data_IF_034998982962
#
_entry.id   IF_034998982962
#
_cell.length_a   1.000
_cell.length_b   1.000
_cell.length_c   1.000
_cell.angle_alpha   90.00
_cell.angle_beta   90.00
_cell.angle_gamma   90.00
#
_symmetry.space_group_name_H-M   'P 1'
#
loop_
_entity.id
_entity.type
_entity.pdbx_description
1 polymer ?
#
# COMPACT_ATOMS: atom_id res chain seq x y z
N UNK A 1 -34.52 -41.09 -1.87
CA UNK A 1 -33.36 -40.37 -2.48
C UNK A 1 -33.38 -38.77 -2.79
N UNK A 2 -34.93 -38.00 -2.93
CA UNK A 2 -35.05 -37.22 -2.36
C UNK A 2 -34.50 -36.40 -1.23
N UNK A 3 -34.71 -37.14 0.42
CA UNK A 3 -35.35 -36.82 1.48
C UNK A 3 -33.43 -36.35 1.77
N UNK A 4 -32.98 -37.30 1.65
CA UNK A 4 -31.33 -36.64 1.71
C UNK A 4 -30.63 -35.17 0.71
N UNK A 5 -31.60 -35.71 -0.39
CA UNK A 5 -30.97 -34.08 -1.25
C UNK A 5 -31.67 -33.14 -0.56
N UNK A 6 -32.52 -33.20 0.04
CA UNK A 6 -33.27 -31.92 0.49
C UNK A 6 -32.49 -32.02 1.55
N UNK A 7 -32.66 -32.46 2.64
CA UNK A 7 -31.55 -32.48 3.95
C UNK A 7 -30.16 -31.83 3.81
N UNK A 8 -29.22 -32.18 3.04
CA UNK A 8 -28.39 -31.42 2.87
C UNK A 8 -28.81 -30.30 2.22
N UNK A 9 -29.07 -29.61 1.22
CA UNK A 9 -29.69 -28.25 0.59
C UNK A 9 -29.91 -27.47 1.84
N UNK A 10 -30.78 -28.46 3.03
CA UNK A 10 -31.49 -27.19 4.19
C UNK A 10 -30.50 -27.22 4.86
N UNK A 11 -29.37 -28.24 5.77
CA UNK A 11 -28.19 -28.02 6.47
C UNK A 11 -27.50 -26.98 5.73
N UNK A 12 -26.76 -26.88 4.26
CA UNK A 12 -26.28 -26.00 3.85
C UNK A 12 -26.58 -24.79 3.81
N UNK A 13 -27.80 -24.20 4.00
CA UNK A 13 -28.48 -22.75 4.00
C UNK A 13 -28.30 -22.73 5.06
N UNK A 14 -28.91 -23.34 6.33
CA UNK A 14 -28.57 -23.01 8.02
C UNK A 14 -27.39 -22.90 8.23
N UNK A 15 -26.30 -23.46 7.40
CA UNK A 15 -24.40 -23.08 7.95
C UNK A 15 -24.04 -21.53 7.52
N UNK A 16 -25.28 -21.18 5.84
CA UNK A 16 -24.98 -20.61 4.83
C UNK A 16 -25.37 -19.42 6.35
N UNK A 17 -26.34 -19.36 6.50
CA UNK A 17 -26.69 -18.21 7.68
C UNK A 17 -26.17 -18.11 8.76
N UNK A 18 -25.99 -19.12 9.42
CA UNK A 18 -25.13 -18.77 10.66
C UNK A 18 -23.61 -18.35 10.17
N UNK A 19 -23.14 -18.70 9.60
CA UNK A 19 -21.57 -18.17 9.18
C UNK A 19 -21.62 -16.87 8.63
N UNK A 20 -22.75 -16.21 7.61
CA UNK A 20 -23.48 -14.83 7.67
C UNK A 20 -23.61 -14.36 9.01
N UNK A 21 -24.38 -14.36 9.83
CA UNK A 21 -24.44 -14.17 11.22
C UNK A 21 -23.02 -13.81 11.71
N UNK A 22 -22.48 -14.68 12.12
CA UNK A 22 -21.32 -14.60 13.03
C UNK A 22 -20.55 -13.52 12.44
N UNK A 23 -20.34 -13.27 11.06
CA UNK A 23 -19.16 -12.65 10.23
C UNK A 23 -19.83 -11.06 10.49
N UNK A 24 -20.86 -11.06 10.49
CA UNK A 24 -21.96 -9.56 10.76
C UNK A 24 -21.40 -8.94 12.45
N UNK A 25 -21.46 -10.08 13.24
CA UNK A 25 -21.61 -9.74 15.02
C UNK A 25 -20.16 -9.63 14.33
N UNK A 26 -19.01 -10.04 14.31
CA UNK A 26 -17.87 -9.75 14.29
C UNK A 26 -17.51 -8.35 13.60
N UNK A 27 -17.78 -8.06 12.59
CA UNK A 27 -17.87 -6.74 12.16
C UNK A 27 -18.42 -6.09 12.95
N UNK A 28 -19.53 -5.71 13.44
CA UNK A 28 -20.43 -4.99 14.24
C UNK A 28 -18.89 -4.64 15.51
N UNK A 29 -18.65 -6.25 16.30
CA UNK A 29 -17.37 -5.67 17.37
C UNK A 29 -16.59 -4.63 16.84
N UNK A 30 -16.05 -5.11 15.64
CA UNK A 30 -14.91 -4.45 15.63
C UNK A 30 -15.22 -2.84 15.29
N UNK A 31 -16.25 -2.45 14.34
CA UNK A 31 -16.40 -1.33 14.08
C UNK A 31 -16.90 -0.48 15.91
N UNK A 32 -17.14 -1.13 17.02
CA UNK A 32 -16.95 -0.68 17.95
C UNK A 32 -15.72 -0.43 18.63
N UNK A 33 -15.18 -1.70 18.44
CA UNK A 33 -13.33 -1.19 19.30
C UNK A 33 -12.94 -0.30 18.47
N UNK A 34 -12.87 -0.15 17.16
CA UNK A 34 -12.26 1.07 16.02
C UNK A 34 -13.26 2.81 16.45
N UNK A 35 -14.16 2.37 16.92
CA UNK A 35 -14.64 4.04 17.46
C UNK A 35 -14.16 4.21 18.83
N UNK A 36 -14.71 3.15 19.55
CA UNK A 36 -13.95 3.64 21.09
C UNK A 36 -11.90 3.83 20.78
N UNK A 37 -11.20 3.28 20.29
CA UNK A 37 -9.57 3.45 20.13
C UNK A 37 -9.72 5.11 19.81
N UNK A 38 -10.24 5.03 18.38
CA UNK A 38 -10.52 6.37 17.59
C UNK A 38 -10.87 7.70 18.99
N UNK A 39 -11.96 7.57 19.77
CA UNK A 39 -12.41 8.45 20.68
C UNK A 39 -11.20 8.41 21.45
N UNK A 40 -10.42 7.40 22.16
CA UNK A 40 -10.15 7.46 23.27
C UNK A 40 -8.24 8.19 22.75
N UNK A 41 -7.86 7.97 21.67
CA UNK A 41 -6.83 9.14 20.89
C UNK A 41 -7.02 10.57 20.81
N UNK A 42 -8.53 10.84 20.30
CA UNK A 42 -8.98 12.13 20.06
C UNK A 42 -8.89 12.65 21.44
N UNK A 43 -9.49 12.42 22.50
CA UNK A 43 -9.83 12.44 23.77
C UNK A 43 -8.64 12.95 24.72
N UNK A 44 -7.56 11.93 24.69
CA UNK A 44 -6.77 11.73 25.49
C UNK A 44 -5.55 12.90 25.14
N UNK A 45 -5.81 13.41 23.28
CA UNK A 45 -4.76 14.20 22.85
C UNK A 45 -3.19 13.61 22.52
N UNK A 46 -3.30 12.31 22.53
CA UNK A 46 -2.43 11.19 22.02
C UNK A 46 -2.36 11.08 20.98
N UNK A 47 -0.99 11.64 20.13
CA UNK A 47 -0.06 11.21 19.09
C UNK A 47 0.44 10.01 18.35
N UNK A 48 -0.09 8.76 19.48
CA UNK A 48 0.68 7.50 19.02
C UNK A 48 -0.61 6.87 19.27
N UNK A 49 -1.30 5.92 17.84
CA UNK A 49 -2.61 5.85 17.68
C UNK A 49 -1.72 4.15 16.80
N UNK A 50 -1.25 3.28 17.35
CA UNK A 50 -0.74 2.04 16.07
C UNK A 50 -2.09 1.22 16.69
N UNK A 51 -2.41 0.59 14.98
CA UNK A 51 -3.20 -0.80 14.98
C UNK A 51 -4.58 -0.19 14.89
N UNK A 52 -5.01 1.15 14.57
CA UNK A 52 -6.15 1.15 14.38
C UNK A 52 -6.37 1.33 12.84
N UNK A 53 -7.29 0.55 12.65
CA UNK A 53 -7.74 0.80 11.03
C UNK A 53 -9.21 1.85 11.00
N UNK A 54 -8.32 2.69 10.57
CA UNK A 54 -9.02 4.32 10.61
C UNK A 54 -10.30 4.38 9.20
N UNK A 55 -10.24 3.62 8.14
CA UNK A 55 -10.85 3.40 7.68
C UNK A 55 -12.53 3.02 7.80
N UNK A 56 -12.19 2.29 9.18
CA UNK A 56 -13.64 1.82 9.51
C UNK A 56 -13.98 2.44 10.87
N UNK A 57 -13.72 4.05 11.10
CA UNK A 57 -13.32 4.51 12.10
C UNK A 57 -14.90 5.27 12.44
N UNK A 58 -15.50 6.02 11.22
CA UNK A 58 -16.88 6.34 10.85
C UNK A 58 -17.75 5.28 11.07
N UNK A 59 -17.71 4.16 10.98
CA UNK A 59 -18.67 2.84 10.81
C UNK A 59 -19.66 2.85 11.19
N UNK A 60 -19.65 3.36 12.70
CA UNK A 60 -20.86 3.52 13.48
C UNK A 60 -21.16 4.70 13.41
N UNK A 61 -20.67 5.98 13.26
CA UNK A 61 -21.05 7.14 13.23
C UNK A 61 -22.22 7.10 12.15
N UNK A 62 -21.69 6.09 10.84
CA UNK A 62 -23.16 6.74 9.70
C UNK A 62 -24.28 5.76 9.95
N UNK A 63 -24.22 4.77 11.20
CA UNK A 63 -25.34 3.70 11.28
C UNK A 63 -25.91 4.70 12.15
N UNK A 64 -26.91 5.32 12.21
CA UNK A 64 -28.08 5.54 13.18
C UNK A 64 -28.15 5.09 14.05
N UNK A 65 -28.61 4.99 15.48
CA UNK A 65 -29.32 4.36 16.94
C UNK A 65 -28.08 3.50 16.91
N UNK A 66 -27.08 2.98 16.58
CA UNK A 66 -26.25 1.68 16.61
C UNK A 66 -24.80 1.78 17.71
N UNK A 67 -24.53 3.10 17.65
CA UNK A 67 -23.83 3.58 19.34
C UNK A 67 -24.38 4.50 20.19
N UNK A 68 -24.64 3.79 21.31
CA UNK A 68 -24.81 4.69 22.50
C UNK A 68 -23.85 5.76 22.91
N UNK A 69 -23.17 6.14 22.18
CA UNK A 69 -21.83 7.34 22.50
C UNK A 69 -21.84 8.57 20.88
N UNK A 70 -20.73 9.31 21.57
CA UNK A 70 -20.67 10.80 20.77
C UNK A 70 -20.25 10.27 19.58
N UNK A 71 -20.96 11.05 18.66
CA UNK A 71 -20.21 10.71 16.98
C UNK A 71 -18.88 10.93 16.90
N UNK A 72 -17.77 10.83 15.61
CA UNK A 72 -16.71 10.92 15.70
C UNK A 72 -17.03 12.30 14.65
N UNK A 73 -15.96 13.01 15.22
CA UNK A 73 -15.50 14.60 14.42
C UNK A 73 -15.45 14.35 13.07
N UNK A 74 -16.40 15.24 12.31
CA UNK A 74 -16.21 15.15 10.71
C UNK A 74 -15.85 15.99 10.07
N UNK A 75 -15.91 17.56 10.15
CA UNK A 75 -15.38 18.28 10.41
C UNK A 75 -14.27 19.00 10.80
N UNK A 76 -13.15 20.22 10.37
CA UNK A 76 -12.31 20.86 10.58
C UNK A 76 -12.46 21.49 11.70
N UNK A 77 -13.84 21.71 12.09
CA UNK A 77 -14.48 22.78 13.59
C UNK A 77 -14.56 21.69 14.54
N UNK A 78 -14.95 20.83 14.37
CA UNK A 78 -15.14 19.65 15.43
C UNK A 78 -13.51 19.67 15.82
N UNK A 79 -12.67 18.94 15.08
CA UNK A 79 -11.30 18.86 15.19
C UNK A 79 -10.33 19.11 14.26
N UNK A 80 -9.14 19.98 14.82
CA UNK A 80 -8.29 20.87 14.69
C UNK A 80 -7.49 19.69 13.93
N UNK A 81 -6.62 19.66 12.48
CA UNK A 81 -5.48 18.45 12.24
C UNK A 81 -4.44 18.40 12.91
N UNK A 82 -4.09 17.53 13.48
CA UNK A 82 -2.82 17.00 14.41
C UNK A 82 -2.05 15.80 13.50
N UNK A 83 -0.23 16.30 13.98
CA UNK A 83 0.07 15.37 12.91
C UNK A 83 0.64 14.53 14.24
N UNK A 84 0.32 13.05 13.76
CA UNK A 84 0.30 11.49 14.73
C UNK A 84 2.16 11.68 14.59
N UNK A 85 2.53 10.32 15.55
CA UNK A 85 4.19 10.36 16.08
C UNK A 85 4.30 9.69 14.55
N UNK A 86 3.50 8.90 13.68
CA UNK A 86 3.94 8.58 12.26
C UNK A 86 3.90 9.35 10.95
N UNK A 87 3.31 10.36 11.47
CA UNK A 87 3.30 11.65 10.19
C UNK A 87 1.61 11.75 9.74
N UNK A 88 1.04 10.57 10.23
CA UNK A 88 -0.41 10.66 9.20
C UNK A 88 -1.02 12.01 9.97
N UNK A 89 -2.07 12.38 9.44
CA UNK A 89 -2.51 13.77 9.66
C UNK A 89 -4.18 13.25 10.39
N UNK A 90 -4.37 13.81 11.92
CA UNK A 90 -5.38 13.29 12.69
C UNK A 90 -6.03 14.29 12.25
N UNK A 91 -7.07 14.16 11.30
CA UNK A 91 -8.32 15.72 11.40
C UNK A 91 -9.32 15.24 10.11
N UNK A 92 -10.45 15.99 9.76
CA UNK A 92 -11.52 16.11 9.31
C UNK A 92 -10.91 16.03 7.21
N UNK A 93 -10.37 16.74 7.49
CA UNK A 93 -10.09 17.16 5.85
C UNK A 93 -10.04 15.73 4.66
N UNK A 94 -10.12 15.98 3.57
CA UNK A 94 -9.72 15.40 2.86
C UNK A 94 -8.66 14.23 2.84
N UNK A 95 -8.10 13.03 3.08
CA UNK A 95 -7.36 11.97 3.22
C UNK A 95 -6.51 12.18 4.62
N UNK A 96 -7.27 12.99 5.81
CA UNK A 96 -6.69 12.88 6.85
C UNK A 96 -7.74 11.49 7.92
N UNK A 97 -7.17 11.00 9.08
CA UNK A 97 -7.63 9.81 8.99
C UNK A 97 -9.31 9.66 9.56
N UNK A 98 -9.93 10.93 9.59
CA UNK A 98 -11.30 10.67 10.36
C UNK A 98 -12.15 11.73 8.87
N UNK A 99 -11.40 11.67 7.53
CA UNK A 99 -11.87 12.17 6.38
C UNK A 99 -13.63 10.86 6.30
N UNK A 100 -14.81 12.00 6.34
CA UNK A 100 -16.25 11.22 6.55
C UNK A 100 -15.55 10.20 4.79
N UNK A 101 -15.24 10.51 3.85
CA UNK A 101 -15.25 9.71 2.62
C UNK A 101 -14.00 8.17 2.69
N UNK A 102 -13.49 7.83 4.00
CA UNK A 102 -13.17 6.72 4.30
C UNK A 102 -14.43 5.74 4.63
N UNK A 103 -15.76 6.36 4.64
CA UNK A 103 -16.72 5.34 4.29
C UNK A 103 -17.24 4.57 3.15
N UNK A 104 -16.70 5.20 2.00
CA UNK A 104 -16.67 4.32 0.78
C UNK A 104 -15.74 2.97 1.04
N UNK A 105 -14.45 3.40 1.53
CA UNK A 105 -13.93 2.12 1.95
C UNK A 105 -14.34 0.88 2.73
N UNK A 106 -14.73 1.42 3.72
CA UNK A 106 -15.82 0.42 4.97
C UNK A 106 -17.21 -0.23 3.88
N UNK A 107 -18.04 0.74 2.96
CA UNK A 107 -19.01 -0.06 1.93
C UNK A 107 -18.53 -1.07 0.85
N UNK A 108 -17.17 -0.80 0.20
CA UNK A 108 -16.59 -1.89 -0.68
C UNK A 108 -16.16 -2.86 -0.02
N UNK A 109 -15.58 -2.57 1.11
CA UNK A 109 -15.04 -3.86 1.73
C UNK A 109 -16.14 -4.97 2.21
N UNK A 110 -17.09 -4.57 2.99
CA UNK A 110 -18.52 -5.51 3.54
C UNK A 110 -18.90 -5.79 2.35
N UNK A 111 -18.81 -5.16 1.59
CA UNK A 111 -20.08 -5.68 -0.32
C UNK A 111 -19.26 -6.79 -1.17
N UNK A 112 -17.77 -6.64 -0.91
CA UNK A 112 -16.97 -7.69 -1.39
C UNK A 112 -16.04 -8.88 -0.86
N UNK A 113 -16.56 -8.92 0.42
CA UNK A 113 -15.60 -9.61 1.40
C UNK A 113 -15.76 -10.92 1.36
N UNK A 114 -16.48 -11.58 0.09
CA UNK A 114 -15.70 -12.87 -0.41
C UNK A 114 -15.76 -12.89 -1.39
N UNK A 115 -15.74 -11.85 -2.70
CA UNK A 115 -15.73 -11.69 -4.20
C UNK A 115 -14.74 -11.11 -4.37
N UNK A 116 -13.71 -11.57 -5.28
CA UNK A 116 -12.52 -11.06 -5.64
C UNK A 116 -12.47 -11.32 -6.67
N UNK A 117 -11.48 -10.46 -7.52
CA UNK A 117 -10.87 -11.35 -8.98
C UNK A 117 -10.29 -12.23 -8.84
N UNK A 118 -9.92 -13.39 -9.79
CA UNK A 118 -9.25 -14.11 -9.92
C UNK A 118 -7.78 -14.21 -9.76
N UNK A 119 -7.20 -14.91 -9.41
CA UNK A 119 -5.35 -14.80 -9.06
C UNK A 119 -5.20 -15.15 -10.25
N UNK A 120 -3.94 -14.29 -10.96
CA UNK A 120 -3.22 -14.58 -11.94
C UNK A 120 -2.06 -15.54 -11.98
N UNK A 121 -2.04 -16.69 -13.14
CA UNK A 121 -0.80 -17.43 -12.39
C UNK A 121 0.46 -17.07 -13.14
N UNK A 122 0.39 -16.52 -14.27
CA UNK A 122 1.78 -16.96 -15.16
C UNK A 122 2.12 -15.29 -15.36
N UNK A 123 2.88 -14.63 -14.11
CA UNK A 123 3.48 -13.33 -14.15
C UNK A 123 4.40 -13.05 -15.39
N UNK A 124 4.75 -11.87 -15.39
CA UNK A 124 5.19 -11.48 -16.44
C UNK A 124 6.97 -11.96 -15.86
N UNK A 125 7.68 -12.25 -17.64
CA UNK A 125 9.88 -12.55 -16.83
C UNK A 125 9.67 -11.77 -17.80
N UNK A 126 10.41 -10.52 -17.52
CA UNK A 126 10.77 -9.49 -18.62
C UNK A 126 12.61 -8.92 -18.43
N UNK A 127 12.86 -9.50 -19.97
CA UNK A 127 14.22 -9.14 -20.15
C UNK A 127 14.36 -7.78 -19.87
N UNK A 128 15.51 -6.89 -19.28
CA UNK A 128 15.94 -5.48 -19.49
C UNK A 128 17.25 -5.49 -19.81
N UNK A 129 17.60 -4.65 -20.17
CA UNK A 129 19.02 -3.44 -20.43
C UNK A 129 19.88 -4.13 -19.06
N UNK A 130 20.93 -4.11 -19.66
CA UNK A 130 22.45 -3.85 -18.18
C UNK A 130 22.38 -2.50 -17.76
N UNK A 131 22.01 -1.42 -18.78
CA UNK A 131 21.15 -0.17 -18.28
C UNK A 131 20.78 0.31 -18.44
N UNK A 132 19.82 0.64 -17.11
CA UNK A 132 18.14 1.15 -17.38
C UNK A 132 17.86 1.79 -16.34
N UNK A 133 16.56 2.34 -16.19
CA UNK A 133 16.35 3.34 -15.05
C UNK A 133 14.63 3.28 -14.70
N UNK A 134 14.55 3.12 -13.30
CA UNK A 134 13.12 3.10 -12.68
C UNK A 134 12.75 4.63 -12.46
N UNK A 135 11.34 4.68 -12.43
CA UNK A 135 10.54 6.05 -11.25
C UNK A 135 9.78 4.79 -10.82
N UNK A 136 9.55 5.18 -9.19
CA UNK A 136 8.98 4.14 -7.97
C UNK A 136 8.04 5.56 -7.95
N UNK A 137 6.69 5.00 -6.96
CA UNK A 137 5.71 5.33 -6.56
C UNK A 137 4.67 4.85 -5.83
N UNK A 138 4.62 4.67 -4.68
CA UNK A 138 3.55 4.34 -4.18
C UNK A 138 2.47 5.00 -3.36
N UNK A 139 1.10 4.83 -3.18
CA UNK A 139 0.44 5.74 -2.03
C UNK A 139 -0.04 7.13 -3.20
N UNK A 140 -0.09 7.02 -4.87
CA UNK A 140 -0.14 7.92 -5.72
C UNK A 140 -1.68 8.30 -6.28
N UNK A 141 -2.20 6.94 -5.71
CA UNK A 141 -3.68 6.65 -6.79
C UNK A 141 -4.76 7.71 -6.17
N UNK A 142 -4.48 9.24 -5.92
CA UNK A 142 -5.82 10.18 -5.26
C UNK A 142 -6.31 10.70 -6.67
N UNK A 143 -5.77 10.75 -7.68
CA UNK A 143 -6.25 11.63 -8.89
C UNK A 143 -6.66 12.83 -8.34
N UNK A 144 -5.70 13.61 -7.56
CA UNK A 144 -6.33 14.56 -7.26
C UNK A 144 -4.77 15.99 -7.77
N UNK A 145 -4.67 17.01 -6.98
CA UNK A 145 -3.63 18.00 -7.68
C UNK A 145 -2.04 17.53 -6.82
N UNK A 146 -1.76 16.82 -5.73
CA UNK A 146 -0.85 16.52 -4.94
C UNK A 146 -0.17 15.35 -6.16
N UNK A 147 -0.78 13.89 -6.25
CA UNK A 147 -0.53 13.15 -7.41
C UNK A 147 -0.12 13.98 -8.77
N UNK A 148 -1.02 14.90 -9.13
CA UNK A 148 -0.54 15.52 -10.40
C UNK A 148 0.49 16.55 -10.88
N UNK A 149 1.39 17.08 -9.19
CA UNK A 149 2.49 17.64 -9.32
C UNK A 149 3.52 16.18 -8.95
N UNK A 150 3.50 15.26 -8.79
CA UNK A 150 4.44 14.44 -8.73
C UNK A 150 4.85 13.31 -10.05
N UNK A 151 3.33 13.52 -10.40
CA UNK A 151 3.46 13.30 -12.07
C UNK A 151 4.30 13.78 -12.81
N UNK A 152 4.01 15.30 -12.61
CA UNK A 152 4.95 16.01 -13.53
C UNK A 152 5.95 15.90 -12.96
N UNK A 153 6.38 15.92 -12.36
CA UNK A 153 8.12 15.30 -11.59
C UNK A 153 8.35 14.75 -12.61
N UNK A 154 7.63 13.45 -12.29
CA UNK A 154 8.33 12.41 -12.82
C UNK A 154 8.34 12.35 -14.67
N UNK A 155 7.43 12.99 -15.36
CA UNK A 155 7.33 13.03 -16.52
C UNK A 155 8.69 14.19 -16.57
N UNK A 156 9.10 15.25 -15.83
CA UNK A 156 10.53 15.73 -16.23
C UNK A 156 11.81 15.26 -16.22
N UNK A 157 11.44 14.06 -15.29
CA UNK A 157 12.60 12.98 -15.15
C UNK A 157 12.18 11.33 -15.80
N UNK A 158 12.36 11.38 -16.42
CA UNK A 158 12.15 9.92 -17.29
C UNK A 158 12.66 9.05 -16.94
N UNK A 159 11.76 7.69 -17.29
CA UNK A 159 12.42 6.46 -16.93
C UNK A 159 12.00 5.81 -18.28
N UNK A 160 12.75 4.87 -17.67
CA UNK A 160 12.83 3.45 -18.74
C UNK A 160 11.52 2.79 -18.47
N UNK A 161 11.47 2.43 -16.97
CA UNK A 161 9.94 1.49 -16.43
C UNK A 161 9.91 2.37 -15.23
N UNK A 162 7.87 2.57 -14.98
CA UNK A 162 7.30 2.89 -14.33
C UNK A 162 6.30 2.44 -13.38
N UNK A 163 6.67 2.53 -11.79
CA UNK A 163 5.90 1.32 -11.60
C UNK A 163 5.53 1.99 -9.92
N UNK A 164 4.35 1.70 -9.93
CA UNK A 164 3.26 2.18 -8.94
C UNK A 164 2.99 0.72 -8.06
N UNK A 165 3.07 1.05 -6.54
CA UNK A 165 3.57 0.00 -5.32
C UNK A 165 2.23 -0.24 -4.94
N UNK A 166 1.33 0.22 -5.65
CA UNK A 166 -0.39 -0.05 -4.81
C UNK A 166 -0.86 1.34 -4.30
N UNK A 167 -2.49 1.65 -4.07
CA UNK A 167 -2.77 2.35 -3.17
C UNK A 167 -3.57 3.50 -4.11
N UNK A 168 -4.37 2.90 -4.89
CA UNK A 168 -5.65 3.85 -5.37
C UNK A 168 -7.04 4.13 -4.45
N UNK A 169 -6.99 5.13 -3.87
CA UNK A 169 -8.17 5.17 -3.00
C UNK A 169 -9.33 5.76 -3.30
N UNK A 170 -10.56 5.80 -3.01
CA UNK A 170 -10.25 5.06 -1.45
C UNK A 170 -10.51 3.58 -1.04
N UNK A 171 -10.80 2.68 -2.35
CA UNK A 171 -11.23 1.76 -2.13
C UNK A 171 -11.02 0.74 -3.55
N UNK A 172 -9.91 1.57 -4.59
CA UNK A 172 -10.09 0.28 -5.85
C UNK A 172 -10.77 0.23 -6.60
N UNK A 173 -12.28 1.02 -6.43
CA UNK A 173 -13.52 1.03 -7.00
C UNK A 173 -13.29 1.14 -8.49
N UNK A 174 -14.23 0.39 -9.37
CA UNK A 174 -13.50 0.21 -11.32
C UNK A 174 -13.79 1.66 -11.62
N UNK A 175 -14.70 2.77 -10.91
CA UNK A 175 -14.88 3.97 -11.37
C UNK A 175 -13.51 5.00 -10.89
N UNK A 176 -12.84 4.53 -10.01
CA UNK A 176 -11.53 4.98 -9.34
C UNK A 176 -10.28 4.93 -9.76
N UNK A 177 -10.31 3.29 -10.07
CA UNK A 177 -9.18 2.73 -10.38
C UNK A 177 -8.42 3.64 -11.64
N UNK A 178 -9.58 3.30 -13.01
CA UNK A 178 -9.47 3.98 -13.97
C UNK A 178 -9.00 5.22 -13.84
N UNK A 179 -9.88 6.45 -13.51
CA UNK A 179 -9.84 7.94 -13.61
C UNK A 179 -8.49 7.97 -12.79
N UNK A 180 -8.00 6.99 -11.70
CA UNK A 180 -6.97 8.01 -10.73
C UNK A 180 -5.86 7.85 -11.20
N UNK A 181 -5.80 6.23 -11.91
CA UNK A 181 -4.63 6.01 -12.94
C UNK A 181 -4.54 6.54 -14.23
N UNK A 182 -5.15 7.28 -14.51
CA UNK A 182 -5.32 7.90 -16.17
C UNK A 182 -4.17 8.66 -16.51
N UNK A 183 -3.80 9.33 -15.12
CA UNK A 183 -2.91 10.72 -15.32
C UNK A 183 -1.23 9.53 -14.91
N UNK A 184 -1.47 8.45 -14.41
CA UNK A 184 0.17 7.83 -14.61
C UNK A 184 0.83 7.64 -15.36
N UNK A 185 2.47 8.57 -14.89
CA UNK A 185 3.63 8.64 -16.04
C UNK A 185 3.98 6.99 -16.58
N UNK A 186 4.23 7.36 -17.82
CA UNK A 186 4.40 5.72 -18.34
C UNK A 186 5.97 5.64 -18.88
N UNK A 187 6.25 4.60 -18.62
CA UNK A 187 7.52 4.44 -18.91
C UNK A 187 7.62 4.22 -20.20
N UNK A 188 9.06 4.62 -20.85
CA UNK A 188 9.64 4.38 -22.11
C UNK A 188 9.67 2.71 -22.70
N UNK A 189 9.88 1.82 -22.01
CA UNK A 189 9.99 0.68 -22.63
C UNK A 189 9.05 -0.07 -21.72
N UNK A 190 8.03 0.66 -20.54
CA UNK A 190 6.42 -0.12 -20.08
C UNK A 190 6.38 0.49 -19.17
N UNK A 191 5.15 -0.29 -18.13
CA UNK A 191 4.67 0.29 -16.36
C UNK A 191 4.15 -1.00 -16.08
N UNK A 192 4.22 -1.20 -14.55
CA UNK A 192 3.89 -1.93 -13.61
C UNK A 192 2.97 -1.43 -12.58
N UNK A 193 2.29 -2.14 -12.35
CA UNK A 193 1.20 -1.81 -10.74
C UNK A 193 1.61 -3.20 -10.07
N UNK A 194 1.50 -2.84 -8.80
CA UNK A 194 1.49 -3.91 -7.55
C UNK A 194 -0.32 -3.38 -7.23
N UNK A 195 -1.17 -4.80 -6.28
CA UNK A 195 -1.97 -4.70 -5.73
C UNK A 195 -2.01 -4.04 -4.22
N UNK A 196 -3.21 -3.80 -4.05
CA UNK A 196 -2.72 -3.54 -2.41
C UNK A 196 -3.93 -3.20 -1.41
N UNK A 197 -3.95 -3.11 -0.01
CA UNK A 197 -4.99 -2.81 0.86
C UNK A 197 -6.53 -2.19 0.12
N UNK A 198 -6.14 -0.91 -0.68
CA UNK A 198 -7.29 -0.07 -0.61
C UNK A 198 -7.81 -0.77 -2.04
N UNK A 199 -6.84 -1.35 -2.98
CA UNK A 199 -7.58 -2.55 -3.92
C UNK A 199 -8.64 -3.59 -4.32
N UNK A 200 -8.05 -4.37 -2.53
CA UNK A 200 -8.30 -5.66 -1.90
C UNK A 200 -10.15 -4.92 -1.53
N UNK A 201 -10.23 -3.78 -0.90
CA UNK A 201 -11.74 -3.33 -0.33
C UNK A 201 -12.57 -3.76 -1.47
N UNK A 202 -12.60 -3.66 -2.75
CA UNK A 202 -13.24 -3.97 -3.73
C UNK A 202 -13.25 -5.25 -4.44
N UNK A 203 -12.08 -6.25 -3.98
CA UNK A 203 -11.90 -7.26 -4.04
C UNK A 203 -10.59 -7.05 -5.83
N UNK A 204 -10.05 -6.11 -6.09
CA UNK A 204 -8.95 -5.60 -6.88
C UNK A 204 -9.86 -5.92 -8.07
N UNK A 205 -11.49 -6.06 -8.30
CA UNK A 205 -11.84 -6.04 -9.62
C UNK A 205 -11.25 -5.12 -10.16
N UNK A 206 -11.70 -3.26 -9.81
CA UNK A 206 -10.78 -2.42 -10.49
C UNK A 206 -9.12 -2.34 -11.25
N UNK A 207 -8.57 -3.27 -9.98
CA UNK A 207 -7.17 -3.36 -10.43
C UNK A 207 -6.98 -4.23 -11.47
N UNK A 208 -7.28 -5.38 -11.14
CA UNK A 208 -7.14 -6.15 -12.64
C UNK A 208 -7.85 -6.14 -14.31
N UNK A 209 -8.87 -5.46 -13.89
CA UNK A 209 -9.43 -4.31 -14.77
C UNK A 209 -8.08 -3.41 -15.73
N UNK A 210 -7.76 -2.68 -15.07
CA UNK A 210 -6.23 -1.69 -15.03
C UNK A 210 -5.91 -2.66 -15.83
N UNK A 211 -5.00 -3.95 -14.75
CA UNK A 211 -3.67 -4.57 -15.51
C UNK A 211 -3.88 -4.94 -16.36
N UNK A 212 -5.06 -5.20 -17.27
CA UNK A 212 -5.08 -5.99 -18.72
C UNK A 212 -5.09 -4.71 -19.26
N UNK A 213 -5.82 -3.48 -19.41
CA UNK A 213 -5.38 -2.35 -20.08
C UNK A 213 -4.49 -1.65 -19.89
N UNK A 214 -3.61 -1.25 -19.24
CA UNK A 214 -2.38 0.09 -19.34
C UNK A 214 -1.27 -0.99 -18.57
N UNK A 215 -1.15 -2.55 -18.05
CA UNK A 215 0.18 -2.69 -17.55
C UNK A 215 0.36 -4.11 -18.93
N UNK A 216 0.40 -4.35 -19.46
CA UNK A 216 0.07 -5.88 -20.44
C UNK A 216 1.63 -6.51 -20.10
N UNK A 217 2.80 -5.78 -19.91
CA UNK A 217 3.69 -6.84 -19.26
C UNK A 217 3.60 -7.25 -17.94
N UNK A 218 2.56 -7.47 -17.34
CA UNK A 218 2.23 -8.05 -16.29
C UNK A 218 1.43 -9.19 -16.63
N UNK A 219 0.97 -9.90 -17.80
CA UNK A 219 0.45 -10.24 -18.00
C UNK A 219 -0.94 -10.87 -17.56
N UNK A 220 -1.53 -9.93 -17.24
CA UNK A 220 -3.12 -10.25 -16.26
C UNK A 220 -2.76 -10.62 -14.72
N UNK A 221 -1.59 -10.82 -13.93
CA UNK A 221 -0.93 -11.29 -12.86
C UNK A 221 -0.53 -9.81 -12.21
N UNK A 222 -0.82 -10.05 -10.85
CA UNK A 222 -0.72 -9.17 -9.75
C UNK A 222 0.96 -8.88 -9.01
N UNK A 223 2.06 -9.76 -9.86
CA UNK A 223 3.09 -10.17 -9.30
C UNK A 223 3.86 -10.13 -10.83
N UNK A 224 5.19 -10.03 -10.75
CA UNK A 224 5.77 -10.03 -11.69
C UNK A 224 7.10 -9.79 -11.33
N UNK A 225 8.47 -10.11 -12.54
CA UNK A 225 9.54 -10.44 -12.42
C UNK A 225 10.47 -9.22 -13.72
N UNK A 226 11.15 -8.41 -13.43
CA UNK A 226 12.33 -8.12 -14.74
C UNK A 226 13.72 -8.43 -14.26
N UNK A 227 14.27 -8.74 -14.96
CA UNK A 227 15.92 -9.38 -15.15
C UNK A 227 17.13 -8.96 -16.21
N UNK A 228 18.44 -8.85 -15.94
CA UNK A 228 19.25 -8.73 -17.18
C UNK A 228 20.01 -9.45 -16.09
N UNK A 229 21.91 -9.32 -16.87
CA UNK A 229 22.96 -10.10 -15.98
C UNK A 229 23.31 -9.94 -15.03
N UNK A 230 22.99 -8.88 -13.84
CA UNK A 230 23.38 -8.15 -12.85
C UNK A 230 22.26 -8.13 -11.46
N UNK A 231 21.20 -8.10 -12.48
CA UNK A 231 20.23 -7.83 -11.65
C UNK A 231 18.51 -8.63 -11.68
N UNK A 232 17.91 -8.86 -10.64
CA UNK A 232 16.58 -9.51 -10.18
C UNK A 232 15.76 -8.92 -9.28
N UNK A 233 14.75 -7.89 -10.97
CA UNK A 233 13.50 -7.13 -10.07
C UNK A 233 12.32 -7.89 -9.58
N UNK A 234 12.09 -7.79 -8.70
CA UNK A 234 10.60 -9.04 -8.13
C UNK A 234 9.43 -8.10 -7.41
N UNK A 235 8.04 -8.06 -8.89
CA UNK A 235 7.58 -7.45 -8.11
C UNK A 235 5.98 -8.49 -7.28
N UNK A 236 5.92 -8.08 -6.04
CA UNK A 236 4.81 -8.97 -5.20
C UNK A 236 3.82 -8.41 -5.02
N UNK A 237 2.74 -9.14 -4.90
CA UNK A 237 1.50 -8.86 -4.55
C UNK A 237 1.39 -9.60 -2.86
N UNK A 238 1.40 -8.40 -2.07
CA UNK A 238 1.32 -9.00 -0.84
C UNK A 238 -0.20 -8.35 -0.29
N UNK A 239 -1.19 -8.21 -0.81
CA UNK A 239 -2.51 -8.30 -0.48
C UNK A 239 -3.41 -9.02 -0.78
N UNK A 240 -3.34 -9.30 -1.94
CA UNK A 240 -4.27 -10.62 -2.23
C UNK A 240 -4.65 -11.86 -1.28
N UNK A 241 -3.95 -11.79 -0.45
CA UNK A 241 -3.60 -13.06 0.57
C UNK A 241 -3.66 -12.62 2.23
N UNK A 242 -3.86 -11.61 2.18
CA UNK A 242 -3.77 -10.91 3.48
C UNK A 242 -5.59 -11.02 4.35
N UNK A 243 -5.36 -10.89 5.37
CA UNK A 243 -6.29 -10.80 6.31
C UNK A 243 -7.50 -9.89 6.18
N UNK A 244 -8.41 -10.46 5.53
CA UNK A 244 -9.83 -9.74 4.87
C UNK A 244 -10.40 -8.97 5.94
N UNK A 245 -10.27 -9.77 6.86
CA UNK A 245 -11.07 -9.42 8.78
C UNK A 245 -9.95 -8.44 9.36
N UNK A 246 -8.58 -8.39 8.72
CA UNK A 246 -7.38 -7.04 9.03
C UNK A 246 -7.48 -5.99 8.13
N UNK A 247 -8.66 -5.80 7.21
CA UNK A 247 -8.38 -4.87 5.99
C UNK A 247 -7.21 -5.27 5.57
N UNK A 248 -6.60 -6.10 5.33
CA UNK A 248 -5.84 -6.29 4.42
C UNK A 248 -4.26 -5.68 4.77
N UNK A 249 -4.47 -5.07 6.14
CA UNK A 249 -3.07 -4.63 6.37
C UNK A 249 -1.71 -4.97 6.45
N UNK A 250 -1.87 -5.94 7.01
CA UNK A 250 -0.93 -6.88 7.34
C UNK A 250 -0.69 -7.87 6.03
N UNK A 251 0.80 -7.42 4.86
CA UNK A 251 0.68 -7.97 3.79
C UNK A 251 1.23 -9.67 3.97
N UNK A 252 1.01 -10.81 3.20
CA UNK A 252 1.47 -11.54 3.38
C UNK A 252 1.55 -12.51 1.92
N UNK A 253 2.54 -13.89 1.91
CA UNK A 253 2.36 -14.14 0.00
C UNK A 253 1.31 -14.88 -0.30
N UNK A 254 0.81 -15.89 0.53
CA UNK A 254 0.33 -16.95 0.30
C UNK A 254 0.73 -18.13 -0.42
N UNK A 255 0.69 -19.04 -0.71
CA UNK A 255 1.32 -20.69 -0.94
C UNK A 255 1.99 -20.51 -2.21
N UNK A 256 0.67 -20.53 -3.66
CA UNK A 256 0.76 -20.04 -4.67
C UNK A 256 2.58 -19.54 -5.31
N UNK A 257 2.23 -17.79 -4.53
CA UNK A 257 3.05 -16.64 -4.72
C UNK A 257 4.69 -16.98 -4.28
N UNK A 258 4.94 -17.78 -2.86
CA UNK A 258 5.86 -18.30 -2.06
C UNK A 258 6.30 -19.36 -3.24
N UNK A 259 5.41 -20.32 -3.49
CA UNK A 259 6.16 -21.79 -4.49
C UNK A 259 6.78 -20.40 -5.71
N UNK A 260 6.14 -19.81 -6.43
CA UNK A 260 6.62 -19.51 -7.48
C UNK A 260 8.28 -18.48 -6.90
N UNK A 261 7.93 -17.70 -5.85
CA UNK A 261 9.10 -16.63 -6.00
C UNK A 261 10.38 -18.15 -5.17
N UNK A 262 10.20 -18.92 -4.28
CA UNK A 262 11.11 -20.33 -4.58
C UNK A 262 11.80 -20.71 -5.78
N UNK A 263 11.10 -20.93 -6.56
CA UNK A 263 11.36 -21.09 -7.97
C UNK A 263 12.52 -20.26 -8.51
N UNK A 264 11.43 -18.99 -8.52
CA UNK A 264 12.14 -17.57 -9.21
C UNK A 264 13.78 -17.53 -9.00
N UNK A 265 13.91 -17.48 -7.39
CA UNK A 265 15.21 -17.46 -6.79
C UNK A 265 16.43 -18.56 -7.20
N UNK A 266 15.91 -20.02 -7.30
CA UNK A 266 16.63 -21.19 -7.45
C UNK A 266 16.82 -21.25 -8.95
N UNK A 267 15.73 -20.25 -9.98
CA UNK A 267 16.16 -19.91 -11.49
C UNK A 267 17.39 -19.39 -11.71
N UNK A 268 17.26 -17.86 -11.17
CA UNK A 268 17.78 -16.90 -11.44
C UNK A 268 18.12 -16.11 -10.90
N UNK A 269 17.88 -16.41 -8.92
CA UNK A 269 18.44 -15.62 -8.25
C UNK A 269 19.95 -15.91 -8.05
N UNK A 270 20.71 -16.75 -8.75
CA UNK A 270 22.44 -17.21 -8.59
C UNK A 270 23.19 -16.08 -7.91
N UNK A 271 23.83 -15.33 -8.90
CA UNK A 271 24.79 -13.97 -8.67
C UNK A 271 24.44 -13.45 -8.83
N UNK A 272 22.94 -12.70 -9.06
CA UNK A 272 22.14 -12.04 -9.38
C UNK A 272 22.17 -10.68 -7.77
N UNK A 273 22.49 -9.60 -8.32
CA UNK A 273 21.31 -9.10 -6.99
C UNK A 273 20.25 -8.83 -7.19
N UNK A 274 19.43 -9.31 -5.65
CA UNK A 274 17.89 -9.15 -5.84
C UNK A 274 17.00 -7.65 -5.33
N UNK A 275 16.48 -6.58 -6.10
CA UNK A 275 15.40 -6.01 -5.95
C UNK A 275 13.92 -6.39 -5.75
N UNK A 276 13.32 -5.68 -4.28
CA UNK A 276 12.17 -6.78 -4.19
C UNK A 276 11.28 -5.19 -4.32
N UNK A 277 10.04 -5.37 -4.98
CA UNK A 277 9.09 -4.18 -4.67
C UNK A 277 7.78 -4.87 -3.93
N UNK A 278 6.99 -4.24 -3.27
CA UNK A 278 6.13 -5.07 -2.52
C UNK A 278 5.14 -3.67 -2.01
N UNK A 279 3.77 -3.68 -1.77
CA UNK A 279 2.90 -2.58 -1.36
C UNK A 279 3.20 -2.42 0.16
N UNK A 280 3.11 -3.65 0.84
CA UNK A 280 3.25 -3.57 2.23
C UNK A 280 5.23 -3.84 2.69
N UNK A 281 5.20 -3.34 4.13
CA UNK A 281 6.36 -3.28 4.38
C UNK A 281 7.00 -4.32 5.06
N UNK A 282 8.44 -4.46 4.48
CA UNK A 282 9.37 -5.22 5.56
C UNK A 282 9.89 -4.92 6.91
N UNK A 283 9.80 -3.83 7.87
CA UNK A 283 10.48 -3.15 8.77
C UNK A 283 8.68 -2.68 9.34
N UNK A 284 9.24 -2.48 10.79
CA UNK A 284 8.31 -1.49 11.59
C UNK A 284 8.38 -0.02 10.98
N UNK A 285 7.79 1.03 11.10
CA UNK A 285 8.11 2.41 10.74
C UNK A 285 9.49 2.47 11.02
N UNK A 286 9.74 2.47 12.51
CA UNK A 286 10.85 2.84 13.12
C UNK A 286 12.11 2.21 12.77
N UNK A 287 11.84 1.40 12.01
CA UNK A 287 13.20 -0.04 11.57
C UNK A 287 13.74 -0.52 12.84
N UNK A 288 12.55 -1.27 13.91
CA UNK A 288 13.11 -1.68 15.26
C UNK A 288 12.78 -3.08 14.98
N UNK A 289 12.09 -3.50 14.31
CA UNK A 289 11.51 -4.42 13.89
C UNK A 289 11.89 -5.50 12.47
N UNK A 290 11.22 -6.34 12.48
CA UNK A 290 10.90 -6.97 11.03
C UNK A 290 9.71 -7.39 11.33
N UNK A 291 8.82 -7.64 9.80
CA UNK A 291 7.64 -7.73 10.26
C UNK A 291 7.61 -9.27 9.78
N UNK A 292 5.86 -9.99 10.10
CA UNK A 292 6.04 -11.08 9.27
C UNK A 292 5.77 -11.29 7.83
N UNK A 293 5.92 -10.76 6.97
CA UNK A 293 5.87 -10.52 6.04
C UNK A 293 7.37 -10.75 5.24
N UNK A 294 8.36 -9.95 5.90
CA UNK A 294 9.87 -9.98 6.04
C UNK A 294 10.47 -11.57 5.90
N UNK A 295 9.78 -12.01 6.94
CA UNK A 295 10.31 -13.67 7.21
C UNK A 295 9.74 -14.33 6.30
N UNK A 296 8.39 -14.32 5.48
CA UNK A 296 7.61 -15.16 4.59
C UNK A 296 8.90 -15.40 3.60
N UNK A 297 9.17 -13.66 2.88
CA UNK A 297 9.91 -13.23 2.01
C UNK A 297 11.60 -13.82 2.52
N UNK A 298 11.72 -13.63 3.52
CA UNK A 298 12.99 -14.08 3.39
C UNK A 298 13.44 -15.84 3.75
N UNK A 299 12.32 -16.51 3.79
CA UNK A 299 12.47 -17.98 3.65
C UNK A 299 12.37 -18.28 1.81
N UNK A 300 11.30 -17.98 1.76
CA UNK A 300 10.82 -18.00 0.09
C UNK A 300 12.42 -17.90 -0.93
N UNK A 301 12.70 -16.82 -0.84
CA UNK A 301 14.17 -16.04 -0.89
C UNK A 301 15.19 -17.07 -1.09
N UNK A 302 15.39 -17.56 0.77
CA UNK A 302 16.22 -18.34 0.92
C UNK A 302 17.26 -17.55 0.91
N UNK A 303 17.44 -15.81 1.04
CA UNK A 303 18.64 -14.97 1.77
C UNK A 303 17.84 -13.30 1.74
N UNK A 304 18.35 -12.55 2.33
CA UNK A 304 17.59 -11.33 2.12
C UNK A 304 18.01 -10.76 0.99
N UNK A 305 16.99 -9.91 0.34
CA UNK A 305 17.22 -8.64 -0.82
C UNK A 305 18.06 -7.49 -0.51
N UNK A 306 18.64 -7.50 -1.70
CA UNK A 306 19.79 -6.34 -1.58
C UNK A 306 19.23 -4.84 -1.44
N UNK A 307 18.35 -4.71 -2.26
CA UNK A 307 17.23 -3.36 -1.77
C UNK A 307 15.63 -4.42 -1.47
N UNK A 308 14.97 -3.62 -0.95
CA UNK A 308 13.32 -3.54 -0.73
C UNK A 308 12.70 -2.37 -0.92
N UNK A 309 11.81 -2.41 -2.04
CA UNK A 309 11.05 -0.82 -1.98
C UNK A 309 9.66 -1.06 -1.59
N UNK A 310 8.90 0.21 -0.89
CA UNK A 310 7.46 -0.95 -0.35
C UNK A 310 6.45 0.86 -0.23
N UNK A 311 5.43 0.91 -0.24
CA UNK A 311 4.34 1.87 0.41
C UNK A 311 4.18 1.76 1.32
N UNK A 312 2.61 2.23 1.50
CA UNK A 312 1.55 1.57 2.52
C UNK A 312 1.66 2.76 3.60
N UNK A 313 2.84 3.09 4.45
CA UNK A 313 2.88 3.73 5.41
C UNK A 313 2.79 5.23 5.37
N UNK A 314 1.99 5.70 4.43
CA UNK A 314 2.41 7.26 4.09
C UNK A 314 3.55 8.15 3.95
N UNK A 315 5.04 7.41 4.01
CA UNK A 315 6.20 8.02 4.31
C UNK A 315 6.95 7.75 3.29
N UNK A 316 8.20 9.20 3.67
CA UNK A 316 9.62 8.46 2.43
C UNK A 316 10.34 8.08 3.70
N UNK A 317 10.78 7.32 3.77
CA UNK A 317 12.03 6.64 4.86
C UNK A 317 13.35 5.78 4.03
N UNK A 318 14.00 6.24 4.00
CA UNK A 318 15.64 5.56 3.82
C UNK A 318 15.86 4.80 5.47
N UNK A 319 15.32 3.94 5.27
CA UNK A 319 16.37 2.92 6.21
C UNK A 319 18.14 2.53 6.39
N UNK A 320 18.55 2.99 8.06
CA UNK A 320 20.00 2.33 7.96
C UNK A 320 20.41 0.85 7.62
N UNK A 321 21.34 0.89 6.62
CA UNK A 321 21.16 -1.05 6.43
C UNK A 321 21.59 -1.89 7.32
N UNK A 322 20.64 -2.99 7.54
CA UNK A 322 19.78 -4.23 8.72
C UNK A 322 20.90 -5.32 7.80
N UNK A 323 21.75 -5.82 8.20
CA UNK A 323 22.52 -6.78 7.08
C UNK A 323 22.79 -6.33 6.07
N UNK A 324 22.36 -7.16 5.16
CA UNK A 324 22.66 -6.69 3.69
C UNK A 324 21.70 -5.80 2.90
N UNK A 325 20.54 -5.61 3.40
CA UNK A 325 19.18 -5.32 3.01
C UNK A 325 19.47 -3.60 3.10
N UNK A 326 18.81 -3.34 2.05
CA UNK A 326 18.61 -1.67 2.20
C UNK A 326 17.31 -1.20 1.92
N UNK A 327 16.37 -1.32 3.12
CA UNK A 327 14.81 -1.23 3.11
C UNK A 327 14.74 0.41 2.32
N UNK A 328 13.53 0.53 1.66
CA UNK A 328 13.31 2.20 1.68
C UNK A 328 11.44 2.25 1.79
N UNK A 329 11.09 2.79 2.34
CA UNK A 329 9.45 3.08 2.61
C UNK A 329 9.70 4.76 1.12
N UNK A 330 8.55 4.24 0.27
CA UNK A 330 8.19 5.07 -0.75
C UNK A 330 6.82 5.28 -1.04
N UNK A 331 5.69 5.49 0.12
CA UNK A 331 4.43 5.55 0.25
C UNK A 331 3.96 7.38 -0.13
N UNK A 332 4.75 7.85 -0.48
CA UNK A 332 4.65 9.59 -0.21
C UNK A 332 4.41 9.96 -1.56
N UNK A 333 3.54 8.95 -2.37
CA UNK A 333 3.05 9.64 -3.84
C UNK A 333 1.85 10.88 -4.01
N UNK A 334 1.09 10.57 -3.17
CA UNK A 334 0.15 11.94 -2.83
C UNK A 334 -0.61 11.79 -1.74
N UNK A 335 -0.90 11.05 -1.00
CA UNK A 335 -0.97 11.28 0.72
C UNK A 335 -0.71 12.50 1.53
N UNK A 336 -1.35 13.57 1.82
CA UNK A 336 -0.87 14.43 2.92
C UNK A 336 -0.17 14.03 3.63
N UNK A 337 0.99 13.95 4.56
CA UNK A 337 1.53 13.56 5.92
C UNK A 337 2.55 14.40 6.24
N UNK A 338 2.63 14.73 7.43
CA UNK A 338 3.53 15.55 8.52
C UNK A 338 4.16 14.94 8.74
N UNK A 339 5.40 15.77 9.68
CA UNK A 339 7.10 15.02 9.78
C UNK A 339 6.72 14.08 10.97
N UNK A 340 7.05 13.11 10.59
CA UNK A 340 6.89 11.88 11.76
C UNK A 340 8.44 11.83 12.73
N UNK A 341 7.50 12.06 14.09
CA UNK A 341 8.38 11.97 14.89
C UNK A 341 9.10 10.71 15.62
N UNK A 342 8.55 9.45 15.34
CA UNK A 342 8.82 8.53 15.50
C UNK A 342 10.25 7.81 14.47
N UNK A 343 10.49 8.72 13.16
CA UNK A 343 11.69 8.83 12.44
C UNK A 343 12.84 9.43 13.23
N UNK A 344 12.73 10.14 14.27
CA UNK A 344 13.91 10.98 14.49
C UNK A 344 14.30 10.09 15.14
N UNK A 345 15.28 9.04 14.46
CA UNK A 345 16.37 8.41 14.94
C UNK A 345 17.42 7.58 14.18
N UNK A 346 18.46 8.59 13.80
CA UNK A 346 19.15 8.43 13.13
C UNK A 346 20.32 6.56 13.00
N UNK A 347 20.07 6.03 14.38
CA UNK A 347 20.34 4.43 14.39
C UNK A 347 19.73 3.57 13.32
N UNK A 348 18.50 4.07 13.08
CA UNK A 348 17.41 2.92 12.12
C UNK A 348 17.39 3.91 10.81
N UNK A 349 17.09 5.32 11.17
CA UNK A 349 16.71 6.02 9.43
C UNK A 349 17.43 6.97 9.36
N UNK A 350 18.49 6.56 8.04
CA UNK A 350 19.06 7.01 7.76
C UNK A 350 18.71 8.58 6.89
N UNK A 351 17.36 8.51 6.35
CA UNK A 351 16.59 9.98 5.93
C UNK A 351 14.92 9.61 5.99
N UNK A 352 14.46 10.44 6.23
CA UNK A 352 13.16 10.72 5.42
C UNK A 352 12.72 12.41 5.76
N UNK A 353 11.92 12.43 4.84
CA UNK A 353 11.09 13.99 4.51
C UNK A 353 10.96 14.89 5.53
N UNK A 354 11.28 16.48 5.47
CA UNK A 354 11.11 16.97 6.76
C UNK A 354 10.50 18.48 6.10
N UNK A 355 10.98 18.87 4.76
CA UNK A 355 10.34 20.21 4.48
C UNK A 355 9.17 20.11 3.92
N UNK A 356 8.61 21.10 4.41
CA UNK A 356 7.46 21.65 4.34
C UNK A 356 6.81 21.98 3.11
N UNK A 357 5.81 21.66 2.10
CA UNK A 357 5.40 21.47 0.98
C UNK A 357 4.35 22.86 0.77
N UNK A 358 4.59 23.97 1.76
CA UNK A 358 4.16 24.98 1.54
C UNK A 358 2.41 24.73 1.01
N UNK A 359 1.69 24.09 1.69
CA UNK A 359 0.64 24.26 1.16
C UNK A 359 -0.48 24.33 2.11
N UNK A 360 -1.44 25.62 1.76
CA UNK A 360 -2.70 26.50 2.22
C UNK A 360 -3.59 25.07 2.33
N UNK A 361 -4.01 24.11 2.26
CA UNK A 361 -5.20 23.32 2.02
C UNK A 361 -4.39 22.14 3.21
N UNK A 362 -3.06 21.90 3.75
CA UNK A 362 -2.56 21.22 4.42
C UNK A 362 -1.22 22.00 5.05
N UNK A 363 -1.49 22.92 6.23
CA UNK A 363 -0.39 23.80 6.75
C UNK A 363 1.24 22.91 7.02
N UNK A 364 0.20 21.48 7.65
CA UNK A 364 1.28 20.76 8.10
C UNK A 364 2.31 20.11 7.34
N UNK A 365 1.84 19.70 6.08
CA UNK A 365 2.26 18.75 4.86
C UNK A 365 3.46 19.06 4.81
N UNK A 366 4.17 17.90 4.76
CA UNK A 366 5.54 17.97 3.78
C UNK A 366 5.96 17.11 2.09
N UNK A 367 6.59 17.15 1.50
CA UNK A 367 6.52 17.45 0.26
C UNK A 367 6.36 16.12 -0.03
N UNK A 368 5.93 15.08 -0.82
CA UNK A 368 5.40 13.94 -0.84
C UNK A 368 6.65 13.78 -2.47
N UNK A 369 6.07 12.79 -3.06
CA UNK A 369 7.36 12.51 -3.87
C UNK A 369 7.94 11.16 -4.56
N UNK A 370 8.34 10.59 -5.43
CA UNK A 370 9.07 9.03 -5.98
C UNK A 370 10.26 8.98 -6.19
N UNK A 371 10.77 8.05 -6.14
CA UNK A 371 12.54 7.54 -6.09
C UNK A 371 12.87 7.28 -7.70
N UNK A 372 13.52 7.80 -8.28
CA UNK A 372 13.89 7.18 -9.49
C UNK A 372 15.59 6.39 -9.06
N UNK A 373 15.40 5.15 -9.59
CA UNK A 373 16.68 4.33 -10.08
C UNK A 373 17.31 4.46 -11.21
N UNK A 374 18.95 4.23 -11.28
CA UNK A 374 19.43 4.04 -12.18
C UNK A 374 20.56 2.94 -12.12
N UNK A 375 20.17 2.02 -12.93
CA UNK A 375 21.00 0.71 -13.32
C UNK A 375 21.93 0.87 -14.38
N UNK A 376 23.27 0.23 -13.66
CA UNK A 376 24.10 0.50 -15.00
C UNK A 376 25.51 -1.06 -14.20
N UNK A 377 24.84 -1.69 -15.27
CA UNK A 377 25.83 -3.16 -14.70
C UNK A 377 25.15 -3.28 -13.20
N UNK A 378 25.99 -3.94 -12.33
CA UNK A 378 26.09 -4.07 -10.36
C UNK A 378 25.53 -2.80 -9.95
N UNK A 379 25.80 -1.53 -10.46
CA UNK A 379 25.59 -0.24 -9.93
C UNK A 379 24.09 0.33 -9.93
N UNK A 380 23.72 0.79 -8.41
CA UNK A 380 22.47 1.39 -8.59
C UNK A 380 22.54 2.48 -7.71
N UNK A 381 21.87 3.70 -8.54
CA UNK A 381 22.26 4.92 -8.21
C UNK A 381 20.56 5.21 -7.51
N UNK A 382 20.25 5.68 -6.38
CA UNK A 382 18.98 5.94 -6.42
C UNK A 382 19.00 7.70 -5.85
N UNK A 383 18.11 8.34 -6.23
CA UNK A 383 17.29 9.06 -6.27
C UNK A 383 16.21 9.67 -5.98
N UNK A 384 15.82 10.00 -4.47
CA UNK A 384 14.59 10.60 -4.11
C UNK A 384 14.12 12.27 -4.72
N UNK A 385 13.20 12.08 -5.02
CA UNK A 385 12.63 13.55 -5.85
C UNK A 385 11.30 14.11 -5.45
N UNK A 386 11.33 15.13 -5.07
CA UNK A 386 9.82 15.86 -4.82
C UNK A 386 9.06 15.80 -6.01
N UNK A 387 7.94 16.52 -5.33
CA UNK A 387 6.51 17.05 -6.48
C UNK A 387 6.82 17.96 -7.05
N UNK A 388 7.97 18.92 -6.53
CA UNK A 388 8.67 19.83 -7.37
C UNK A 388 9.82 19.57 -8.31
N UNK A 389 10.18 18.51 -8.36
CA UNK A 389 11.04 17.94 -9.26
C UNK A 389 12.42 18.09 -8.60
N UNK A 390 12.69 18.37 -7.64
CA UNK A 390 13.83 18.83 -7.06
C UNK A 390 14.65 17.22 -6.63
N UNK A 391 15.71 17.31 -6.20
CA UNK A 391 16.64 15.94 -5.95
C UNK A 391 16.51 15.84 -4.38
N UNK A 392 16.26 15.47 -3.09
CA UNK A 392 15.90 15.39 -1.67
C UNK A 392 16.90 14.50 -1.30
N UNK A 393 17.09 13.37 -1.69
CA UNK A 393 18.40 12.47 -1.31
C UNK A 393 18.85 11.53 -2.48
N UNK A 394 19.97 11.04 -2.15
CA UNK A 394 20.83 11.66 -1.19
C UNK A 394 20.98 13.47 -1.72
N UNK A 395 21.29 13.48 -0.06
CA UNK A 395 21.78 15.02 -0.37
C UNK A 395 22.76 15.52 -1.35
N UNK A 396 22.98 16.64 -1.50
CA UNK A 396 24.33 16.94 -2.81
C UNK A 396 25.55 16.94 -1.99
#
# INVERSE_FOLDING_TARGET
MFFEAWKTRIETYFEHVWHNLQRKQRILARLKQVHEQARQVIDSGSTSATGIPWELAHGLTIMEGVAAGKPLPTTTDELPTRVMDDGTLLGCRKWELLDPKWGEAMVEWIEHLVDRAPWGQTPGSIAMPNQVSLAIAGDWGTGDGIAGKVAKAMVQNPAHYTIHLGDVYYAGASPDEGRDLSAWPTGTLGQFALNSNHEMYSGAVGYFRELAQRFPLQNGTSYFSLHNDHWLIIGLDTAYYADEMNLYMDGTLGDQQTAWLKQLAQAQGGSKRIMLLSHHQGYAIDGTSKTALYDQVLNALGREPDYWYWGHLHNVICYQPQGKLLGRCVGHGAIPYGKASVLDNPARVAWAETQSAYDDQYPDRILNGFVRLTLDGETLREAFIDENGNKRWPLP
#
